data_IF_359711008892
#
_entry.id   IF_359711008892
#
_cell.length_a   1.000
_cell.length_b   1.000
_cell.length_c   1.000
_cell.angle_alpha   90.00
_cell.angle_beta   90.00
_cell.angle_gamma   90.00
#
_symmetry.space_group_name_H-M   'P 1'
#
loop_
_entity.id
_entity.type
_entity.pdbx_description
1 polymer ?
#
# COMPACT_ATOMS: atom_id res chain seq x y z
N UNK A 1 7.57 -68.85 -62.60
CA UNK A 1 7.00 -68.48 -61.21
C UNK A 1 7.79 -68.82 -60.13
N UNK A 2 7.90 -67.06 -59.04
CA UNK A 2 8.84 -66.91 -58.65
C UNK A 2 8.14 -66.87 -57.05
N UNK A 3 8.28 -67.82 -55.92
CA UNK A 3 7.61 -67.37 -54.62
C UNK A 3 8.73 -67.44 -53.56
N UNK A 4 9.52 -66.94 -53.04
CA UNK A 4 10.22 -67.25 -51.61
C UNK A 4 9.91 -67.46 -50.38
N UNK A 5 10.33 -68.03 -49.26
CA UNK A 5 9.95 -68.60 -48.14
C UNK A 5 9.17 -67.84 -47.18
N UNK A 6 8.32 -67.42 -46.01
CA UNK A 6 7.47 -66.73 -45.40
C UNK A 6 8.45 -66.63 -44.37
N UNK A 7 8.73 -65.36 -43.93
CA UNK A 7 9.99 -64.96 -42.68
C UNK A 7 9.77 -65.23 -41.16
N UNK A 8 10.50 -66.32 -40.37
CA UNK A 8 10.44 -65.83 -39.17
C UNK A 8 10.74 -64.81 -38.27
N UNK A 9 9.55 -63.96 -37.52
CA UNK A 9 9.77 -62.92 -36.76
C UNK A 9 10.86 -63.27 -35.05
N UNK A 10 11.92 -62.48 -35.13
CA UNK A 10 12.26 -62.74 -34.10
C UNK A 10 11.68 -61.62 -33.03
N UNK A 11 11.11 -61.90 -31.74
CA UNK A 11 10.43 -60.76 -30.90
C UNK A 11 10.76 -59.64 -30.34
N UNK A 12 10.74 -58.44 -30.70
CA UNK A 12 10.89 -57.45 -29.70
C UNK A 12 11.83 -57.22 -28.38
N UNK A 13 13.10 -56.82 -27.94
CA UNK A 13 13.77 -57.07 -26.30
C UNK A 13 12.74 -55.66 -25.87
N UNK A 14 12.19 -56.31 -24.91
CA UNK A 14 11.89 -55.09 -23.97
C UNK A 14 12.87 -54.06 -23.39
N UNK A 15 12.84 -52.89 -24.21
CA UNK A 15 13.77 -51.42 -23.72
C UNK A 15 13.24 -50.96 -22.71
N UNK A 16 13.80 -51.18 -21.24
CA UNK A 16 13.31 -50.62 -20.42
C UNK A 16 13.82 -49.28 -20.90
N UNK A 17 13.09 -48.66 -21.39
CA UNK A 17 13.14 -46.71 -21.51
C UNK A 17 13.35 -46.25 -19.80
N UNK A 18 14.21 -45.97 -19.23
CA UNK A 18 14.90 -45.02 -18.11
C UNK A 18 14.71 -43.99 -18.22
N UNK A 19 13.73 -43.31 -18.14
CA UNK A 19 12.93 -42.17 -18.93
C UNK A 19 13.98 -41.29 -18.09
N UNK A 20 15.09 -40.88 -18.25
CA UNK A 20 15.90 -39.73 -17.41
C UNK A 20 15.73 -38.08 -17.56
N UNK A 21 14.16 -38.19 -16.49
CA UNK A 21 13.47 -36.78 -16.96
C UNK A 21 14.67 -36.02 -16.61
N UNK A 22 15.21 -34.84 -17.79
CA UNK A 22 16.10 -33.91 -17.55
C UNK A 22 14.83 -32.93 -16.83
N UNK A 23 15.10 -32.56 -15.41
CA UNK A 23 14.16 -31.44 -15.11
C UNK A 23 15.23 -30.03 -15.68
N UNK A 24 14.98 -29.51 -16.81
CA UNK A 24 15.07 -28.17 -17.08
C UNK A 24 15.58 -27.03 -15.89
N UNK A 25 16.51 -25.87 -16.21
CA UNK A 25 16.71 -24.92 -15.14
C UNK A 25 16.04 -24.35 -15.57
N UNK A 26 15.79 -23.58 -14.56
CA UNK A 26 14.69 -22.03 -14.84
C UNK A 26 15.21 -21.04 -14.79
N UNK A 27 15.73 -19.98 -15.86
CA UNK A 27 16.06 -18.61 -15.50
C UNK A 27 15.38 -17.64 -15.45
N UNK A 28 15.12 -17.13 -14.57
CA UNK A 28 14.72 -15.60 -14.40
C UNK A 28 14.72 -14.58 -15.07
N UNK A 29 14.41 -14.24 -16.19
CA UNK A 29 14.53 -13.57 -16.95
C UNK A 29 14.17 -11.94 -16.99
N UNK A 30 13.15 -12.02 -15.74
CA UNK A 30 12.22 -10.77 -15.92
C UNK A 30 13.53 -9.06 -15.10
N UNK A 31 12.85 -8.19 -15.31
CA UNK A 31 13.83 -7.22 -14.92
C UNK A 31 13.54 -6.87 -13.27
N UNK A 32 14.51 -6.85 -12.73
CA UNK A 32 13.82 -6.13 -11.08
C UNK A 32 13.79 -5.18 -11.58
N UNK A 33 12.47 -4.23 -11.45
CA UNK A 33 12.03 -2.94 -11.48
C UNK A 33 12.38 -2.38 -10.45
N UNK A 34 12.56 -2.72 -9.64
CA UNK A 34 13.01 -1.78 -8.36
C UNK A 34 14.12 -2.27 -7.21
N UNK A 35 15.20 -1.81 -7.38
CA UNK A 35 16.16 -2.42 -6.15
C UNK A 35 15.95 -2.50 -4.51
N UNK A 36 16.22 -3.60 -4.25
CA UNK A 36 15.73 -3.96 -2.47
C UNK A 36 16.39 -2.30 -1.98
N UNK A 37 15.88 -1.73 -0.90
CA UNK A 37 16.34 -0.69 -0.04
C UNK A 37 15.60 -1.03 1.55
N UNK A 38 16.41 -0.23 2.05
CA UNK A 38 15.52 -0.61 4.16
C UNK A 38 14.51 -0.33 4.26
N UNK A 39 13.80 0.92 2.80
CA UNK A 39 12.31 0.99 2.92
C UNK A 39 11.00 0.37 2.58
N UNK A 40 11.65 -0.18 1.33
CA UNK A 40 10.80 -0.83 0.64
C UNK A 40 10.53 -2.11 0.27
N UNK A 41 11.14 -2.94 1.52
CA UNK A 41 10.63 -4.37 1.47
C UNK A 41 9.58 -5.14 1.55
N UNK A 42 8.46 -4.41 1.45
CA UNK A 42 6.88 -4.76 1.53
C UNK A 42 6.76 -4.71 -0.06
N UNK A 43 6.87 -3.99 -0.46
CA UNK A 43 6.95 -3.37 -2.32
C UNK A 43 7.62 -4.85 -2.91
N UNK A 44 8.82 -4.39 -2.58
CA UNK A 44 10.05 -5.46 -3.30
C UNK A 44 9.64 -7.10 -2.95
N UNK A 45 9.39 -7.35 -1.65
CA UNK A 45 8.52 -8.84 -1.81
C UNK A 45 7.69 -9.18 -2.50
N UNK A 46 6.55 -8.26 -2.66
CA UNK A 46 5.20 -8.76 -3.46
C UNK A 46 5.41 -8.63 -4.92
N UNK A 47 6.41 -8.12 -5.00
CA UNK A 47 6.76 -8.51 -6.52
C UNK A 47 7.73 -9.66 -6.86
N UNK A 48 8.93 -10.01 -6.39
CA UNK A 48 9.14 -10.96 -6.21
C UNK A 48 8.42 -12.57 -6.04
N UNK A 49 8.03 -12.28 -4.62
CA UNK A 49 7.04 -13.80 -3.95
C UNK A 49 6.27 -14.00 -5.18
N UNK A 50 5.29 -13.50 -6.13
CA UNK A 50 4.33 -14.71 -7.10
C UNK A 50 5.23 -14.83 -8.04
N UNK A 51 6.48 -14.35 -8.67
CA UNK A 51 7.45 -14.67 -9.47
C UNK A 51 7.89 -16.32 -8.86
N UNK A 52 8.43 -15.84 -7.74
CA UNK A 52 8.72 -17.18 -7.05
C UNK A 52 7.84 -18.34 -7.20
N UNK A 53 6.17 -18.14 -6.93
CA UNK A 53 5.50 -19.09 -7.17
C UNK A 53 5.26 -19.56 -8.59
N UNK A 54 5.35 -18.89 -9.39
CA UNK A 54 4.99 -18.81 -11.15
C UNK A 54 5.79 -19.50 -11.63
N UNK A 55 6.93 -19.60 -10.70
CA UNK A 55 8.16 -20.94 -11.41
C UNK A 55 8.38 -21.88 -10.97
N UNK A 56 7.45 -21.80 -9.96
CA UNK A 56 7.57 -22.99 -8.64
C UNK A 56 8.81 -23.13 -8.14
N UNK A 57 9.67 -22.12 -7.71
CA UNK A 57 10.63 -21.70 -7.01
C UNK A 57 10.45 -21.68 -5.35
N UNK A 58 9.14 -21.60 -5.13
CA UNK A 58 8.86 -21.19 -3.51
C UNK A 58 9.52 -22.22 -2.41
N UNK A 59 9.75 -23.77 -2.91
CA UNK A 59 10.41 -24.79 -1.93
C UNK A 59 12.00 -24.18 -1.52
N UNK A 60 12.22 -23.53 -2.55
CA UNK A 60 13.77 -22.78 -1.99
C UNK A 60 13.87 -22.16 -0.99
N UNK A 61 12.54 -21.19 -0.71
CA UNK A 61 12.39 -20.25 0.06
C UNK A 61 11.92 -20.90 1.58
N UNK A 62 11.06 -21.85 1.58
CA UNK A 62 10.03 -22.37 2.40
C UNK A 62 10.69 -24.00 3.09
N UNK A 63 11.58 -24.31 1.87
CA UNK A 63 11.94 -25.94 2.51
C UNK A 63 12.94 -25.88 2.96
N UNK A 64 13.70 -26.86 3.39
CA UNK A 64 15.29 -27.11 3.70
C UNK A 64 15.54 -27.42 2.32
N UNK A 65 17.04 -27.58 2.56
CA UNK A 65 17.55 -28.47 1.19
C UNK A 65 17.15 -29.56 1.15
N UNK A 66 17.43 -31.22 0.33
CA UNK A 66 17.43 -32.33 0.29
C UNK A 66 18.67 -32.53 0.81
N UNK A 67 18.79 -33.93 0.82
CA UNK A 67 20.07 -34.46 1.49
C UNK A 67 21.36 -34.51 0.52
N UNK A 68 22.47 -34.32 1.12
CA UNK A 68 23.35 -34.35 -0.01
C UNK A 68 23.92 -35.29 -0.69
N UNK A 69 23.36 -36.25 0.66
CA UNK A 69 24.26 -38.01 -0.04
C UNK A 69 22.87 -38.83 0.54
N UNK A 70 22.49 -40.17 0.00
CA UNK A 70 22.11 -40.99 -0.59
C UNK A 70 22.55 -42.46 0.15
N UNK A 71 21.94 -43.26 0.68
CA UNK A 71 22.48 -44.81 0.92
C UNK A 71 21.68 -45.25 -0.49
N UNK A 72 23.17 -45.90 -0.89
CA UNK A 72 23.16 -46.53 -2.32
C UNK A 72 23.01 -48.04 -1.63
N UNK A 73 22.10 -49.36 -2.51
CA UNK A 73 21.70 -50.69 -2.16
C UNK A 73 23.05 -51.33 -1.49
N UNK A 74 23.77 -50.76 -2.07
CA UNK A 74 25.11 -51.90 -1.34
C UNK A 74 25.88 -51.07 0.33
N UNK A 75 25.00 -50.37 1.03
CA UNK A 75 25.68 -49.70 2.16
C UNK A 75 26.17 -48.59 1.74
N UNK A 76 27.08 -48.40 0.68
CA UNK A 76 27.57 -47.01 -0.22
C UNK A 76 27.25 -45.40 0.11
N UNK A 77 27.69 -44.48 1.04
CA UNK A 77 26.91 -43.09 0.37
C UNK A 77 27.22 -42.59 -1.27
N UNK A 78 26.49 -42.62 -1.73
CA UNK A 78 26.37 -41.43 -2.68
C UNK A 78 25.68 -40.33 -3.08
N UNK A 79 26.46 -39.46 -3.98
CA UNK A 79 25.91 -37.76 -3.80
C UNK A 79 24.23 -37.86 -4.25
N UNK A 80 23.48 -37.11 -3.64
CA UNK A 80 21.97 -37.37 -4.40
C UNK A 80 21.90 -36.48 -5.37
N UNK A 81 21.65 -37.24 -6.70
CA UNK A 81 21.27 -36.44 -7.65
C UNK A 81 20.35 -35.30 -7.38
N UNK A 82 19.05 -35.51 -7.03
CA UNK A 82 18.15 -34.33 -6.23
C UNK A 82 18.86 -33.27 -5.85
N UNK A 83 20.24 -33.39 -4.74
CA UNK A 83 20.58 -32.43 -4.53
C UNK A 83 21.24 -31.45 -5.40
N UNK A 84 22.14 -31.85 -6.14
CA UNK A 84 22.85 -31.52 -7.15
C UNK A 84 22.29 -30.62 -8.09
N UNK A 85 20.81 -31.25 -8.74
CA UNK A 85 20.07 -29.82 -9.54
C UNK A 85 18.92 -29.34 -8.22
N UNK A 86 19.06 -29.21 -7.54
CA UNK A 86 18.37 -28.34 -6.35
C UNK A 86 19.65 -27.31 -5.96
N UNK A 87 20.69 -27.75 -5.93
CA UNK A 87 21.85 -26.97 -5.74
C UNK A 87 21.61 -25.72 -6.82
N UNK A 88 21.98 -26.51 -7.89
CA UNK A 88 22.58 -25.30 -9.29
C UNK A 88 21.27 -24.52 -9.61
N UNK A 89 19.64 -25.04 -9.53
CA UNK A 89 18.73 -23.90 -9.66
C UNK A 89 18.33 -23.17 -8.43
N UNK A 90 19.09 -23.43 -7.14
CA UNK A 90 19.35 -22.34 -6.11
C UNK A 90 20.25 -21.36 -6.10
N UNK A 91 21.66 -21.99 -6.78
CA UNK A 91 22.73 -20.84 -6.95
C UNK A 91 22.24 -20.12 -7.87
N UNK A 92 21.52 -19.91 -8.97
CA UNK A 92 21.15 -19.51 -10.06
C UNK A 92 19.93 -17.80 -9.63
N UNK A 93 18.65 -18.82 -8.78
CA UNK A 93 18.31 -17.93 -7.70
C UNK A 93 18.91 -17.16 -7.09
N UNK A 94 19.82 -17.40 -6.32
CA UNK A 94 20.78 -16.66 -5.24
C UNK A 94 21.10 -15.71 -6.22
N UNK A 95 21.70 -16.05 -7.31
CA UNK A 95 22.26 -14.81 -7.98
C UNK A 95 21.37 -13.63 -8.60
N UNK A 96 20.26 -13.99 -8.64
CA UNK A 96 19.03 -13.37 -8.95
C UNK A 96 18.88 -12.23 -8.24
N UNK A 97 18.47 -13.09 -6.69
CA UNK A 97 18.05 -12.12 -5.65
C UNK A 97 19.19 -11.15 -5.72
N UNK A 98 20.59 -11.81 -5.24
CA UNK A 98 21.06 -11.13 -5.15
C UNK A 98 21.48 -9.47 -5.74
N UNK A 99 21.65 -9.56 -7.22
CA UNK A 99 21.13 -8.85 -8.33
C UNK A 99 20.12 -8.00 -7.91
N UNK A 100 18.86 -8.15 -7.23
CA UNK A 100 18.12 -7.27 -7.09
C UNK A 100 17.95 -6.07 -5.53
N UNK A 101 19.24 -6.67 -4.80
CA UNK A 101 19.50 -5.85 -3.86
C UNK A 101 20.58 -4.94 -3.97
N UNK A 102 20.29 -3.51 -3.24
CA UNK A 102 21.12 -2.29 -2.87
C UNK A 102 22.72 -3.29 -2.18
N UNK A 103 23.80 -2.24 -2.57
CA UNK A 103 24.95 -2.36 -2.03
C UNK A 103 25.20 -2.25 -0.50
N UNK A 104 24.62 -1.74 0.10
CA UNK A 104 24.30 -1.73 1.71
C UNK A 104 23.57 -2.34 2.07
N UNK A 105 22.61 -3.35 1.68
CA UNK A 105 21.63 -5.06 1.73
C UNK A 105 22.75 -5.65 1.61
N UNK A 106 23.53 -5.65 0.45
CA UNK A 106 24.15 -6.63 -0.38
C UNK A 106 25.12 -7.21 1.20
N UNK A 107 25.94 -5.86 1.83
CA UNK A 107 26.65 -5.96 2.49
C UNK A 107 26.69 -6.68 4.04
N UNK A 108 24.98 -6.83 4.25
CA UNK A 108 24.71 -7.61 5.45
C UNK A 108 24.74 -9.14 4.96
N UNK A 109 23.99 -9.49 3.94
CA UNK A 109 24.00 -10.87 3.40
C UNK A 109 25.09 -11.38 2.76
N UNK A 110 26.02 -10.65 2.40
CA UNK A 110 26.99 -11.92 1.76
C UNK A 110 27.17 -12.86 2.50
N UNK A 111 27.09 -13.42 3.91
CA UNK A 111 27.73 -14.48 4.18
C UNK A 111 26.24 -15.89 3.61
N UNK A 112 25.16 -15.97 2.94
CA UNK A 112 24.52 -16.65 3.11
C UNK A 112 24.56 -17.38 1.61
N UNK A 113 25.06 -18.52 1.89
CA UNK A 113 25.09 -19.27 0.82
C UNK A 113 23.85 -19.87 0.14
N UNK A 114 22.62 -20.12 0.90
CA UNK A 114 21.96 -20.15 0.05
C UNK A 114 20.46 -19.42 -0.18
N UNK A 115 19.97 -19.54 -1.27
CA UNK A 115 18.21 -18.83 -1.28
C UNK A 115 17.58 -18.74 0.20
N UNK A 116 17.38 -19.88 0.59
CA UNK A 116 16.93 -19.96 1.99
C UNK A 116 17.47 -19.15 3.19
N UNK A 117 18.44 -19.27 3.26
CA UNK A 117 19.38 -18.13 4.39
C UNK A 117 19.19 -16.53 4.06
N UNK A 118 19.52 -16.32 2.76
CA UNK A 118 19.33 -14.66 2.44
C UNK A 118 17.74 -14.28 2.36
N UNK A 119 17.01 -15.00 2.07
CA UNK A 119 15.48 -14.83 2.08
C UNK A 119 15.12 -14.77 3.57
N UNK A 120 15.76 -15.65 4.54
CA UNK A 120 15.15 -15.71 5.73
C UNK A 120 16.29 -14.39 6.60
N UNK A 121 17.33 -14.18 6.34
CA UNK A 121 17.98 -13.20 6.97
C UNK A 121 17.39 -11.68 5.83
N UNK A 122 17.12 -11.28 5.38
CA UNK A 122 16.10 -10.46 4.29
C UNK A 122 14.80 -9.97 5.60
N UNK A 123 14.34 -11.02 5.26
CA UNK A 123 13.33 -11.12 6.28
C UNK A 123 13.32 -11.08 7.81
N UNK A 124 14.24 -11.01 8.45
CA UNK A 124 14.33 -10.86 9.59
C UNK A 124 14.92 -9.22 10.15
N UNK A 125 15.96 -8.73 9.51
CA UNK A 125 16.73 -7.62 8.81
C UNK A 125 15.36 -6.42 8.62
N UNK A 126 14.50 -6.85 7.62
CA UNK A 126 13.95 -5.73 7.37
C UNK A 126 12.57 -5.76 7.46
N UNK A 127 11.75 -6.78 8.30
CA UNK A 127 10.72 -6.92 9.15
C UNK A 127 10.67 -6.28 10.40
N UNK A 128 11.61 -5.80 10.78
CA UNK A 128 11.61 -4.85 12.22
C UNK A 128 11.73 -3.37 11.57
N UNK A 129 12.43 -2.94 10.85
CA UNK A 129 12.32 -1.88 9.91
C UNK A 129 11.25 -1.10 9.19
N UNK A 130 10.08 -2.31 8.40
CA UNK A 130 9.28 -2.23 8.08
C UNK A 130 7.79 -1.72 8.78
N UNK A 131 8.26 -2.43 9.99
CA UNK A 131 6.82 -2.23 11.39
C UNK A 131 7.37 -0.93 11.96
N UNK A 132 8.86 -0.68 12.19
CA UNK A 132 9.08 0.57 12.60
C UNK A 132 8.81 2.16 11.68
N UNK A 133 8.47 1.73 10.73
CA UNK A 133 8.36 3.10 9.41
C UNK A 133 6.94 2.52 9.29
N UNK A 134 6.15 1.80 9.27
CA UNK A 134 4.90 2.10 9.32
C UNK A 134 4.22 2.85 11.12
N UNK A 135 4.40 1.97 11.96
CA UNK A 135 4.52 2.86 13.41
C UNK A 135 4.56 4.26 13.34
N UNK A 136 5.86 4.77 12.13
CA UNK A 136 6.31 6.49 12.50
C UNK A 136 5.44 7.01 11.22
N UNK A 137 5.10 6.27 10.58
CA UNK A 137 4.23 7.15 9.59
C UNK A 137 3.11 7.38 10.10
N UNK A 138 2.09 6.51 10.92
CA UNK A 138 0.87 6.52 11.82
C UNK A 138 0.81 6.92 12.34
N UNK A 139 1.99 7.53 13.48
CA UNK A 139 2.41 8.17 14.87
C UNK A 139 2.49 9.93 13.66
N UNK A 140 2.82 10.22 12.62
CA UNK A 140 2.77 11.11 12.19
C UNK A 140 1.44 11.72 11.53
N UNK A 141 0.77 10.78 10.88
CA UNK A 141 -0.77 11.20 11.00
C UNK A 141 -1.42 11.86 11.77
N UNK A 142 -1.49 10.77 13.34
CA UNK A 142 -1.76 11.04 14.09
C UNK A 142 -1.48 12.13 14.98
N UNK A 143 -0.52 13.25 14.95
CA UNK A 143 0.12 14.15 15.25
C UNK A 143 -0.19 15.08 14.41
N UNK A 144 -0.47 15.04 13.31
CA UNK A 144 0.02 15.84 12.02
C UNK A 144 -1.23 17.13 12.54
N UNK A 145 -0.91 18.70 12.66
CA UNK A 145 -1.66 19.64 12.83
C UNK A 145 -1.86 20.72 11.67
N UNK A 146 -3.12 21.32 10.98
CA UNK A 146 -2.88 22.11 10.23
C UNK A 146 -1.38 23.25 10.81
N UNK A 147 -1.88 23.94 11.80
CA UNK A 147 -1.19 25.41 12.10
C UNK A 147 -0.92 26.69 11.41
N UNK A 148 -0.15 26.38 10.92
CA UNK A 148 -0.03 28.06 10.09
C UNK A 148 -0.12 27.15 8.41
N UNK A 149 -0.25 26.35 8.15
CA UNK A 149 -0.56 25.88 6.50
C UNK A 149 -1.62 25.82 5.89
N UNK A 150 -1.68 26.05 4.43
CA UNK A 150 -3.40 26.19 4.05
C UNK A 150 -3.68 24.95 4.18
N UNK A 151 -5.21 24.67 4.03
CA UNK A 151 -6.09 23.42 4.02
C UNK A 151 -4.97 22.68 3.25
N UNK A 152 -4.69 23.33 1.83
CA UNK A 152 -4.93 22.64 0.74
C UNK A 152 -3.33 21.78 0.91
N UNK A 153 -2.10 22.42 1.41
CA UNK A 153 -1.02 21.78 1.95
C UNK A 153 -1.40 20.81 3.08
N UNK A 154 -2.24 21.39 3.94
CA UNK A 154 -2.40 19.95 5.36
C UNK A 154 -3.11 18.95 5.08
N UNK A 155 -4.21 18.63 3.88
CA UNK A 155 -4.49 17.86 3.22
C UNK A 155 -3.52 16.91 2.32
N UNK A 156 -2.91 18.12 1.53
CA UNK A 156 -1.77 16.98 0.50
C UNK A 156 -0.68 16.57 1.09
N UNK A 157 -0.31 16.66 2.55
CA UNK A 157 0.45 16.38 3.60
C UNK A 157 0.22 14.84 4.15
N UNK A 158 -0.94 14.92 4.49
CA UNK A 158 -2.14 13.70 4.85
C UNK A 158 -1.87 12.78 3.92
N UNK A 159 -2.29 13.16 2.93
CA UNK A 159 -2.42 12.27 2.01
C UNK A 159 -0.91 11.48 1.01
N UNK A 160 -0.24 12.45 1.33
CA UNK A 160 1.47 11.78 0.73
C UNK A 160 1.36 10.77 2.01
N UNK A 161 1.57 10.82 3.40
CA UNK A 161 1.80 9.64 4.76
C UNK A 161 0.93 8.38 4.24
N UNK A 162 -0.45 8.97 3.60
CA UNK A 162 -1.25 7.95 3.36
C UNK A 162 -0.83 6.82 2.51
N UNK A 163 -0.33 7.23 1.21
CA UNK A 163 -0.24 6.76 0.20
C UNK A 163 1.04 6.25 0.30
N UNK A 164 2.57 6.86 0.94
CA UNK A 164 3.30 6.52 1.39
C UNK A 164 3.15 4.96 2.24
N UNK A 165 2.20 4.83 3.24
CA UNK A 165 1.43 3.64 4.19
C UNK A 165 1.14 2.21 3.08
N UNK A 166 0.57 2.79 2.24
CA UNK A 166 0.18 2.56 1.10
C UNK A 166 1.36 1.31 0.44
N UNK A 167 2.18 2.59 -0.30
CA UNK A 167 3.70 1.53 -0.32
C UNK A 167 3.93 0.33 0.11
N UNK A 168 4.15 0.66 1.24
CA UNK A 168 4.82 -0.21 2.20
C UNK A 168 3.95 -1.50 2.60
N UNK A 169 2.28 -1.40 2.03
CA UNK A 169 1.69 -2.73 1.69
C UNK A 169 0.47 -2.23 3.41
N UNK A 170 0.55 -1.47 4.02
CA UNK A 170 0.11 -1.19 4.93
C UNK A 170 -1.02 0.06 4.58
N UNK A 171 -2.26 0.19 4.14
CA UNK A 171 -3.27 1.08 3.60
C UNK A 171 -3.92 1.73 4.65
N UNK A 172 -4.29 3.27 4.73
CA UNK A 172 -4.26 4.25 6.00
C UNK A 172 -5.98 3.79 5.45
N UNK A 173 -7.11 3.37 6.15
CA UNK A 173 -8.52 3.64 6.04
C UNK A 173 -8.97 5.25 5.99
N UNK A 174 -10.15 5.00 4.50
CA UNK A 174 -9.94 6.83 4.58
C UNK A 174 -11.09 7.40 5.63
N UNK A 175 -11.57 6.86 6.32
CA UNK A 175 -12.21 6.89 7.41
C UNK A 175 -11.43 7.32 8.55
N UNK A 176 -10.20 6.66 8.85
CA UNK A 176 -9.33 7.02 10.16
C UNK A 176 -8.53 8.24 9.13
N UNK A 177 -8.21 8.65 8.04
CA UNK A 177 -7.56 9.82 7.37
C UNK A 177 -8.47 10.80 7.64
N UNK A 178 -9.63 10.86 7.60
CA UNK A 178 -10.54 11.74 7.68
C UNK A 178 -10.88 12.15 9.25
N UNK A 179 -10.48 11.36 10.03
CA UNK A 179 -10.84 11.69 11.87
C UNK A 179 -9.29 12.17 12.20
N UNK A 180 -8.01 11.19 11.63
CA UNK A 180 -6.67 12.21 11.66
C UNK A 180 -6.88 13.54 11.58
N UNK A 181 -7.52 14.17 10.19
CA UNK A 181 -7.13 15.21 9.42
C UNK A 181 -8.53 16.47 10.44
N UNK A 182 -9.37 15.67 10.77
CA UNK A 182 -10.14 16.72 11.72
C UNK A 182 -9.74 17.27 13.08
N UNK A 183 -8.82 15.86 13.76
CA UNK A 183 -8.12 16.13 14.94
C UNK A 183 -7.18 17.38 14.96
N UNK A 184 -6.84 17.69 13.65
CA UNK A 184 -4.91 18.15 13.46
C UNK A 184 -5.88 19.66 13.11
N UNK A 185 -7.03 20.18 12.93
CA UNK A 185 -7.79 21.62 12.67
C UNK A 185 -7.81 22.30 14.21
N UNK A 186 -7.28 23.71 14.10
CA UNK A 186 -8.02 24.69 15.03
C UNK A 186 -9.13 25.19 15.41
N UNK A 187 -9.21 26.19 15.78
CA UNK A 187 -10.53 26.43 16.89
C UNK A 187 -11.42 27.00 15.87
N UNK A 188 -10.89 27.62 14.81
CA UNK A 188 -11.70 28.30 13.38
C UNK A 188 -12.31 27.20 12.89
N UNK A 189 -12.10 25.95 12.59
CA UNK A 189 -12.76 24.67 11.90
C UNK A 189 -13.49 23.89 12.83
N UNK A 190 -14.34 24.14 13.80
CA UNK A 190 -14.74 23.89 14.38
C UNK A 190 -16.33 23.58 13.98
N UNK A 191 -16.98 24.45 13.27
CA UNK A 191 -18.22 24.34 12.34
C UNK A 191 -17.71 22.80 11.45
N UNK A 192 -16.71 23.22 10.48
CA UNK A 192 -16.07 22.11 9.75
C UNK A 192 -16.40 20.94 10.24
N UNK A 193 -15.97 20.55 12.00
CA UNK A 193 -15.62 19.48 12.40
C UNK A 193 -16.99 18.99 12.57
N UNK A 194 -18.01 19.96 13.09
CA UNK A 194 -19.64 19.59 13.53
C UNK A 194 -20.39 18.85 12.59
N UNK A 195 -20.02 19.43 11.44
CA UNK A 195 -21.18 19.12 10.17
C UNK A 195 -20.43 17.56 9.39
N UNK A 196 -18.67 17.55 9.73
CA UNK A 196 -18.54 16.32 9.43
C UNK A 196 -18.94 14.99 10.78
N UNK A 197 -18.78 15.25 11.92
CA UNK A 197 -19.31 14.70 12.87
C UNK A 197 -21.31 13.94 12.16
N UNK A 198 -22.07 15.22 11.95
CA UNK A 198 -23.39 14.64 11.86
C UNK A 198 -23.50 14.08 10.08
N UNK A 199 -22.69 14.20 9.04
CA UNK A 199 -22.56 13.57 7.98
C UNK A 199 -21.91 12.03 8.12
N UNK A 200 -21.54 12.04 9.02
CA UNK A 200 -20.94 10.75 9.12
C UNK A 200 -21.83 9.69 10.15
N UNK A 201 -22.76 10.31 10.45
CA UNK A 201 -24.16 9.70 11.14
C UNK A 201 -25.06 8.68 9.93
N UNK A 202 -24.59 9.13 8.63
CA UNK A 202 -25.93 9.00 8.05
C UNK A 202 -25.23 8.19 6.68
N UNK A 203 -24.04 8.70 6.39
CA UNK A 203 -23.35 7.82 5.16
C UNK A 203 -21.96 7.94 5.30
N UNK A 204 -21.21 7.38 4.55
CA UNK A 204 -19.84 7.19 4.71
C UNK A 204 -19.17 8.11 4.05
N UNK A 205 -18.57 9.31 5.21
CA UNK A 205 -17.58 10.55 4.22
C UNK A 205 -16.47 10.57 3.77
N UNK A 206 -16.11 10.65 2.86
CA UNK A 206 -14.60 10.83 2.40
C UNK A 206 -14.01 11.94 2.43
N UNK A 207 -12.72 11.71 2.36
CA UNK A 207 -11.70 12.49 2.27
C UNK A 207 -11.67 13.33 1.47
N UNK A 208 -12.09 13.00 -0.03
CA UNK A 208 -12.46 13.90 -1.34
C UNK A 208 -13.15 14.97 -0.71
N UNK A 209 -14.25 14.77 0.18
CA UNK A 209 -15.61 15.46 0.86
C UNK A 209 -15.09 16.11 1.76
N UNK A 210 -14.28 16.00 2.67
CA UNK A 210 -13.64 16.61 3.78
C UNK A 210 -12.41 17.98 2.99
N UNK A 211 -12.11 17.53 1.87
CA UNK A 211 -11.00 18.40 1.12
C UNK A 211 -12.26 19.40 0.58
N UNK A 212 -12.80 19.52 -0.33
CA UNK A 212 -14.41 20.08 -0.63
C UNK A 212 -14.63 21.15 0.32
N UNK A 213 -14.92 20.71 1.34
CA UNK A 213 -15.90 21.56 2.90
C UNK A 213 -14.52 22.03 3.68
N UNK A 214 -13.32 21.71 3.51
CA UNK A 214 -12.33 22.53 4.18
C UNK A 214 -12.20 23.76 3.20
N UNK A 215 -11.61 23.54 2.19
CA UNK A 215 -11.34 24.67 0.99
C UNK A 215 -12.70 25.69 0.93
N UNK A 216 -13.82 25.38 1.06
CA UNK A 216 -15.08 26.28 0.50
C UNK A 216 -14.99 27.21 2.34
N UNK A 217 -14.90 26.41 3.56
CA UNK A 217 -14.65 27.06 4.58
C UNK A 217 -13.35 27.95 5.02
N UNK A 218 -12.36 27.53 4.08
CA UNK A 218 -10.87 28.52 3.87
C UNK A 218 -10.93 29.78 3.50
N UNK A 219 -12.10 29.32 2.41
CA UNK A 219 -12.64 30.82 1.48
C UNK A 219 -13.41 31.74 2.14
N UNK A 220 -14.48 31.22 2.93
CA UNK A 220 -15.67 31.86 3.71
C UNK A 220 -14.68 32.48 4.87
N UNK A 221 -13.59 32.11 5.58
CA UNK A 221 -12.92 32.66 6.64
C UNK A 221 -12.23 34.07 6.18
N UNK A 222 -11.44 33.58 4.72
CA UNK A 222 -11.10 34.90 4.21
C UNK A 222 -11.73 36.28 3.76
N UNK A 223 -13.03 35.73 3.38
CA UNK A 223 -13.70 37.14 3.42
C UNK A 223 -14.68 37.62 4.44
N UNK A 224 -14.57 36.74 6.16
CA UNK A 224 -14.70 37.28 6.95
C UNK A 224 -14.01 37.99 8.05
N UNK A 225 -12.80 37.31 7.63
CA UNK A 225 -11.60 38.15 7.82
C UNK A 225 -11.67 39.76 7.49
N UNK A 226 -11.71 40.14 6.45
CA UNK A 226 -12.06 41.22 5.42
C UNK A 226 -13.34 41.94 6.02
N UNK A 227 -13.18 42.29 7.11
CA UNK A 227 -14.50 43.57 7.84
C UNK A 227 -15.06 44.45 6.71
N UNK A 228 -16.67 44.17 6.30
CA UNK A 228 -17.12 45.24 6.08
C UNK A 228 -16.80 46.98 6.56
N UNK A 229 -15.97 47.31 7.74
CA UNK A 229 -15.62 48.31 8.73
C UNK A 229 -15.35 49.20 7.05
N UNK A 230 -14.25 48.88 6.01
CA UNK A 230 -14.47 49.77 4.78
C UNK A 230 -15.39 50.65 4.21
N UNK A 231 -16.84 50.29 3.88
CA UNK A 231 -17.65 49.98 3.36
C UNK A 231 -18.60 51.73 4.33
N UNK A 232 -18.16 51.74 5.50
CA UNK A 232 -19.23 53.01 6.43
C UNK A 232 -18.21 54.16 6.43
N UNK A 233 -16.98 53.95 6.65
CA UNK A 233 -16.03 55.02 6.41
C UNK A 233 -16.20 56.22 4.75
N UNK A 234 -17.46 56.75 4.67
CA UNK A 234 -17.82 57.37 3.19
C UNK A 234 -19.03 58.28 3.49
N UNK A 235 -19.66 58.43 4.04
CA UNK A 235 -20.19 60.05 3.84
C UNK A 235 -20.38 60.34 5.42
N UNK A 236 -20.09 61.48 5.21
CA UNK A 236 -19.89 62.48 6.59
C UNK A 236 -20.73 63.60 5.36
N UNK A 237 -22.17 63.65 6.30
CA UNK A 237 -23.01 64.48 5.47
C UNK A 237 -24.46 64.89 6.46
N UNK A 238 -24.43 65.53 7.51
CA UNK A 238 -25.29 65.97 8.53
C UNK A 238 -26.60 65.07 8.81
N UNK A 239 -27.63 64.78 9.41
CA UNK A 239 -28.82 63.83 9.16
C UNK A 239 -29.35 63.34 10.81
N UNK A 240 -30.40 63.92 11.49
CA UNK A 240 -30.54 63.21 12.63
C UNK A 240 -30.27 61.66 13.01
N UNK A 241 -30.72 61.02 14.17
CA UNK A 241 -30.32 59.59 14.75
C UNK A 241 -31.58 59.00 14.71
N UNK A 242 -31.25 57.98 13.77
CA UNK A 242 -32.86 57.28 13.89
C UNK A 242 -32.59 55.75 15.34
N UNK A 243 -33.28 55.37 15.45
CA UNK A 243 -33.01 54.56 16.79
C UNK A 243 -32.32 53.00 15.66
N UNK A 244 -31.67 52.52 17.03
CA UNK A 244 -30.98 50.99 16.48
C UNK A 244 -31.91 49.66 16.74
N UNK A 245 -32.44 49.48 15.40
CA UNK A 245 -33.41 47.98 15.17
C UNK A 245 -32.54 46.96 15.06
N UNK A 246 -32.73 45.85 16.18
CA UNK A 246 -32.08 44.83 16.46
C UNK A 246 -31.36 43.74 15.78
N UNK A 247 -30.57 43.25 16.15
CA UNK A 247 -30.33 41.88 15.82
C UNK A 247 -31.73 40.78 15.06
N UNK A 248 -31.82 40.55 13.90
CA UNK A 248 -32.97 40.12 13.73
C UNK A 248 -32.49 38.92 12.83
N UNK A 249 -31.16 39.11 11.69
CA UNK A 249 -30.66 38.94 10.74
C UNK A 249 -30.24 37.73 10.92
N UNK A 250 -29.40 37.10 12.14
CA UNK A 250 -29.11 35.90 12.17
C UNK A 250 -30.13 34.69 12.12
N UNK A 251 -30.98 35.01 12.84
CA UNK A 251 -32.47 33.85 13.34
C UNK A 251 -33.11 33.58 11.94
N UNK A 252 -33.14 34.70 11.14
CA UNK A 252 -34.15 34.35 9.94
C UNK A 252 -33.30 33.50 9.09
N UNK A 253 -31.81 33.46 8.61
CA UNK A 253 -31.10 32.80 8.02
C UNK A 253 -30.89 31.43 8.54
N UNK A 254 -31.04 31.18 10.22
CA UNK A 254 -31.03 29.65 10.76
C UNK A 254 -32.92 29.18 10.41
N UNK A 255 -33.65 29.77 10.59
CA UNK A 255 -34.78 29.69 10.59
C UNK A 255 -34.88 28.88 9.02
N UNK A 256 -34.22 29.54 7.62
CA UNK A 256 -34.57 29.59 6.52
C UNK A 256 -33.49 28.12 6.27
N UNK A 257 -32.59 27.83 6.87
CA UNK A 257 -31.77 26.60 6.56
C UNK A 257 -32.38 25.33 7.50
N UNK A 258 -33.06 25.49 8.80
CA UNK A 258 -33.62 24.38 8.95
C UNK A 258 -35.18 23.94 8.28
N UNK A 259 -35.70 25.28 7.49
CA UNK A 259 -37.04 24.82 6.88
C UNK A 259 -36.44 24.50 5.79
N UNK A 260 -35.47 24.68 5.07
CA UNK A 260 -34.69 24.03 3.74
C UNK A 260 -34.50 22.80 4.20
N UNK A 261 -33.90 22.20 5.51
CA UNK A 261 -33.66 20.68 5.62
C UNK A 261 -34.92 20.16 6.06
N UNK A 262 -36.03 20.52 6.50
CA UNK A 262 -36.70 19.56 6.95
C UNK A 262 -37.87 19.43 5.10
N UNK A 263 -37.84 20.67 4.37
CA UNK A 263 -37.92 19.98 3.21
C UNK A 263 -37.37 19.10 1.88
N UNK A 264 -35.88 18.99 2.42
CA UNK A 264 -35.38 18.38 1.93
C UNK A 264 -35.60 16.48 2.35
N UNK A 265 -35.54 16.46 3.76
CA UNK A 265 -36.24 15.08 4.56
C UNK A 265 -37.52 15.11 4.04
N UNK A 266 -38.39 15.36 3.94
CA UNK A 266 -39.96 15.00 3.20
C UNK A 266 -39.63 14.81 2.05
N UNK A 267 -38.78 15.16 0.85
CA UNK A 267 -38.72 14.59 -0.32
C UNK A 267 -37.74 13.11 -0.45
N UNK A 268 -37.15 13.29 0.76
CA UNK A 268 -36.83 11.34 0.33
C UNK A 268 -37.28 10.74 1.19
N UNK A 269 -38.31 10.78 2.19
CA UNK A 269 -39.25 9.86 2.54
C UNK A 269 -40.17 9.59 1.46
N UNK A 270 -40.56 9.97 0.24
CA UNK A 270 -41.01 9.66 -1.11
C UNK A 270 -40.92 9.26 -1.86
N UNK A 271 -39.54 8.68 -2.24
CA UNK A 271 -38.76 7.90 -2.98
C UNK A 271 -38.49 6.09 -2.04
#
# INVERSE_FOLDING_TARGET
MATPPSNQSPSPISDISSSSSSQQVVLINLPISTKLTTTNYLSWRSQILPLLHGYNLARHIDSPPPEPTIQAAEGRFEVNPEFLQWHRQDQLLLGWIRSSLTEQIQSQVVSCATTLEIWSELQKLLSSNSRSRVMDLKRQIQSANKGNLSCADYLQSLRRLADELASVGSPYPDDELVMAAINGLGSDYLPVVAAVHAASVHSSFSFSDLHTLLLGHEALLKTHSMSPAAFYAGRNGHGRPRAPYTACESKAHLSNMLKNWSCCENLLQKI
#
